data_IF_338294319247
#
_entry.id   IF_338294319247
#
_cell.length_a   1.000
_cell.length_b   1.000
_cell.length_c   1.000
_cell.angle_alpha   90.00
_cell.angle_beta   90.00
_cell.angle_gamma   90.00
#
_symmetry.space_group_name_H-M   'P 1'
#
loop_
_entity.id
_entity.type
_entity.pdbx_description
1 polymer ?
#
# COMPACT_ATOMS: atom_id res chain seq x y z
N UNK A 1 -12.67 16.13 -8.18
CA UNK A 1 -11.82 17.31 -7.75
C UNK A 1 -11.00 17.16 -7.22
N UNK A 2 -10.73 16.21 -6.06
CA UNK A 2 -9.63 15.65 -5.89
C UNK A 2 -8.89 14.89 -7.01
N UNK A 3 -8.86 14.45 -7.44
CA UNK A 3 -8.49 13.22 -8.87
C UNK A 3 -7.70 14.13 -10.33
N UNK A 4 -8.17 15.72 -10.03
CA UNK A 4 -7.88 16.38 -11.10
C UNK A 4 -6.63 17.46 -10.27
N UNK A 5 -6.18 17.14 -9.32
CA UNK A 5 -5.38 17.81 -8.10
C UNK A 5 -3.81 17.46 -8.41
N UNK A 6 -3.59 15.61 -9.12
CA UNK A 6 -2.17 15.45 -9.07
C UNK A 6 -1.79 15.01 -8.06
N UNK A 7 -2.57 15.15 -6.76
CA UNK A 7 -2.21 14.43 -5.52
C UNK A 7 -2.22 12.99 -5.54
N UNK A 8 -3.53 12.41 -6.26
CA UNK A 8 -3.80 11.09 -5.84
C UNK A 8 -3.18 10.25 -7.30
N UNK A 9 -2.50 9.27 -6.71
CA UNK A 9 -1.03 8.39 -7.04
C UNK A 9 -2.42 7.15 -8.30
N UNK A 10 -2.73 7.58 -9.22
CA UNK A 10 -3.97 6.66 -9.78
C UNK A 10 -3.73 4.90 -10.60
N UNK A 11 -1.85 5.09 -10.06
CA UNK A 11 -1.41 3.80 -10.04
C UNK A 11 -2.09 1.97 -8.81
N UNK A 12 -2.65 2.91 -8.00
CA UNK A 12 -3.46 2.24 -6.72
C UNK A 12 -4.81 1.71 -7.21
N UNK A 13 -6.04 2.50 -7.75
CA UNK A 13 -7.27 2.57 -8.10
C UNK A 13 -6.91 1.86 -9.45
N UNK A 14 -6.25 1.97 -10.31
CA UNK A 14 -6.37 1.47 -11.79
C UNK A 14 -5.58 0.11 -11.45
N UNK A 15 -4.46 -0.09 -10.94
CA UNK A 15 -4.00 -1.88 -10.98
C UNK A 15 -5.36 -2.35 -10.01
N UNK A 16 -5.63 -2.36 -8.88
CA UNK A 16 -6.66 -2.94 -8.65
C UNK A 16 -7.90 -3.22 -8.95
N UNK A 17 -8.26 -2.12 -9.97
CA UNK A 17 -9.46 -2.57 -10.55
C UNK A 17 -9.00 -3.80 -12.18
N UNK A 18 -7.78 -3.51 -12.76
CA UNK A 18 -7.33 -3.91 -13.26
C UNK A 18 -7.34 -5.13 -13.00
N UNK A 19 -6.53 -5.54 -11.85
CA UNK A 19 -6.60 -7.48 -11.38
C UNK A 19 -7.97 -7.64 -11.24
N UNK A 20 -8.83 -7.30 -10.76
CA UNK A 20 -10.48 -7.62 -10.07
C UNK A 20 -11.08 -8.19 -11.37
N UNK A 21 -10.89 -7.42 -12.59
CA UNK A 21 -11.64 -7.63 -13.76
C UNK A 21 -10.40 -8.60 -14.57
N UNK A 22 -9.17 -8.43 -14.28
CA UNK A 22 -8.79 -9.89 -15.01
C UNK A 22 -8.43 -11.10 -14.11
N UNK A 23 -8.59 -11.26 -13.07
CA UNK A 23 -8.94 -12.58 -12.23
C UNK A 23 -10.34 -12.68 -12.47
N UNK A 24 -11.56 -11.74 -12.66
CA UNK A 24 -12.62 -12.62 -12.80
C UNK A 24 -13.01 -13.13 -14.20
N UNK A 25 -11.96 -12.79 -15.19
CA UNK A 25 -11.54 -13.09 -16.65
C UNK A 25 -11.28 -14.42 -16.67
N UNK A 26 -10.55 -14.62 -15.72
CA UNK A 26 -9.52 -15.93 -15.66
C UNK A 26 -10.42 -16.84 -14.97
N UNK A 27 -11.33 -16.52 -13.84
CA UNK A 27 -11.74 -17.50 -13.62
C UNK A 27 -13.57 -18.09 -14.33
N UNK A 28 -13.82 -17.59 -15.50
CA UNK A 28 -15.02 -17.76 -16.24
C UNK A 28 -15.74 -17.25 -16.31
N UNK A 29 -16.38 -16.02 -15.07
CA UNK A 29 -17.35 -15.47 -14.78
C UNK A 29 -17.59 -14.49 -16.30
N UNK A 30 -19.38 -13.99 -16.03
CA UNK A 30 -19.68 -13.42 -17.81
C UNK A 30 -19.05 -12.20 -17.30
N UNK A 31 -18.83 -11.40 -18.69
CA UNK A 31 -18.01 -10.12 -18.20
C UNK A 31 -19.00 -8.88 -17.60
N UNK A 32 -20.80 -9.53 -18.04
CA UNK A 32 -21.42 -8.69 -17.22
C UNK A 32 -21.94 -9.06 -15.95
N UNK A 33 -21.21 -9.68 -15.32
CA UNK A 33 -21.32 -9.79 -13.12
C UNK A 33 -19.99 -8.71 -12.89
N UNK A 34 -19.28 -8.91 -13.66
CA UNK A 34 -18.06 -8.46 -13.28
C UNK A 34 -18.54 -6.68 -14.01
N UNK A 35 -19.14 -6.12 -14.74
CA UNK A 35 -19.60 -4.68 -14.83
C UNK A 35 -20.63 -4.44 -13.57
N UNK A 36 -21.74 -5.28 -13.58
CA UNK A 36 -22.60 -5.02 -12.40
C UNK A 36 -21.52 -4.73 -10.95
N UNK A 37 -20.42 -5.51 -10.73
CA UNK A 37 -20.24 -4.95 -9.36
C UNK A 37 -19.39 -3.59 -9.84
N UNK A 38 -18.93 -3.51 -10.79
CA UNK A 38 -18.08 -1.83 -10.59
C UNK A 38 -19.40 -1.21 -10.87
N UNK A 39 -20.48 -1.41 -11.33
CA UNK A 39 -21.86 -0.48 -11.25
C UNK A 39 -22.28 -0.08 -9.46
N UNK A 40 -21.82 -1.33 -8.71
CA UNK A 40 -22.46 -0.77 -7.09
C UNK A 40 -21.57 -0.29 -6.97
N UNK A 41 -21.68 1.10 -6.37
CA UNK A 41 -20.46 2.35 -6.13
C UNK A 41 -19.60 1.48 -5.09
N UNK A 42 -19.85 0.53 -4.39
CA UNK A 42 -18.76 0.09 -3.35
C UNK A 42 -17.27 -0.43 -3.61
N UNK A 43 -17.40 -0.85 -4.69
CA UNK A 43 -15.79 -1.61 -5.91
C UNK A 43 -15.22 0.17 -5.97
N UNK A 44 -16.18 1.19 -6.72
CA UNK A 44 -15.38 2.12 -7.12
C UNK A 44 -14.90 3.13 -5.67
N UNK A 45 -15.72 3.39 -4.67
CA UNK A 45 -15.39 3.77 -3.80
C UNK A 45 -14.27 2.94 -2.54
N UNK A 46 -13.72 1.79 -2.67
CA UNK A 46 -13.18 1.13 -2.42
C UNK A 46 -11.70 1.58 -3.02
N UNK A 47 -12.06 1.38 -4.55
CA UNK A 47 -10.58 1.91 -5.08
C UNK A 47 -9.98 3.65 -5.18
N UNK A 48 -11.06 3.89 -4.79
CA UNK A 48 -10.92 5.40 -4.68
C UNK A 48 -10.63 6.46 -3.65
N UNK A 49 -11.27 5.87 -2.59
CA UNK A 49 -11.38 6.79 -1.31
C UNK A 49 -10.62 5.62 -0.46
N UNK A 50 -11.18 4.32 -0.14
CA UNK A 50 -10.02 3.83 1.09
C UNK A 50 -8.78 3.13 0.30
N UNK A 51 -8.60 2.33 -0.94
CA UNK A 51 -7.31 1.58 -0.90
C UNK A 51 -6.49 2.98 -1.85
N UNK A 52 -6.69 3.98 -1.95
CA UNK A 52 -5.88 5.68 -1.84
C UNK A 52 -5.54 6.24 -0.49
N UNK A 53 -5.86 5.39 0.45
CA UNK A 53 -5.12 5.82 1.52
C UNK A 53 -3.91 6.04 1.83
N UNK A 54 -3.14 7.39 1.69
CA UNK A 54 -1.51 7.38 1.74
C UNK A 54 -0.92 6.96 3.35
N UNK A 55 -1.55 6.61 4.43
CA UNK A 55 -1.16 6.26 6.04
C UNK A 55 -1.01 4.99 6.00
N UNK A 56 -1.40 4.01 5.24
CA UNK A 56 -0.99 2.40 4.67
C UNK A 56 -0.64 2.23 3.46
N UNK A 57 -0.59 3.17 2.81
CA UNK A 57 0.12 2.74 1.17
C UNK A 57 1.77 2.73 1.08
N UNK A 58 2.46 1.92 0.51
CA UNK A 58 3.70 1.35 0.47
C UNK A 58 4.06 2.57 -0.43
N UNK A 59 5.48 3.61 0.06
CA UNK A 59 5.70 4.67 -0.75
C UNK A 59 6.53 4.35 -2.39
N UNK A 60 7.01 3.09 -2.38
CA UNK A 60 7.66 2.56 -3.60
C UNK A 60 6.58 2.50 -4.77
N UNK A 61 6.92 2.82 -5.68
CA UNK A 61 6.23 2.74 -7.24
C UNK A 61 5.81 1.19 -7.18
N UNK A 62 6.78 0.58 -6.68
CA UNK A 62 6.55 -1.36 -6.99
C UNK A 62 5.44 -1.43 -6.27
N UNK A 63 5.68 -1.33 -4.92
CA UNK A 63 4.91 -1.56 -3.78
C UNK A 63 3.43 -1.19 -4.03
N UNK A 64 3.44 -0.18 -4.49
CA UNK A 64 1.90 0.57 -4.96
C UNK A 64 1.16 -0.54 -5.91
N UNK A 65 1.74 -0.68 -6.93
CA UNK A 65 1.24 -1.70 -8.20
C UNK A 65 0.63 -2.95 -7.70
N UNK A 66 1.81 -3.63 -6.40
CA UNK A 66 1.85 -4.95 -6.03
C UNK A 66 0.89 -4.59 -4.88
N UNK A 67 0.47 -3.22 -3.97
CA UNK A 67 -0.79 -3.27 -2.96
C UNK A 67 -1.99 -3.49 -3.72
N UNK A 68 -2.20 -2.48 -5.02
CA UNK A 68 -3.37 -2.92 -5.24
C UNK A 68 -3.58 -4.17 -6.04
N UNK A 69 -2.85 -4.70 -7.14
CA UNK A 69 -2.95 -6.30 -7.42
C UNK A 69 -3.84 -6.92 -5.87
N UNK A 70 -2.54 -7.25 -5.06
CA UNK A 70 -3.06 -8.05 -3.60
C UNK A 70 -4.31 -7.41 -3.82
N UNK A 71 -4.92 -6.02 -3.02
CA UNK A 71 -6.57 -5.86 -2.77
C UNK A 71 -7.23 -6.70 -3.77
N UNK A 72 -7.03 -6.43 -5.20
CA UNK A 72 -8.14 -7.11 -5.86
C UNK A 72 -8.22 -8.31 -6.50
N UNK A 73 -6.95 -9.05 -6.20
CA UNK A 73 -6.77 -10.80 -5.93
C UNK A 73 -7.74 -11.36 -4.86
N UNK A 74 -6.90 -10.66 -3.38
CA UNK A 74 -8.09 -10.91 -1.82
C UNK A 74 -9.36 -11.09 -2.41
N UNK A 75 -10.18 -9.74 -2.90
CA UNK A 75 -11.35 -9.78 -3.68
C UNK A 75 -12.01 -10.39 -4.34
N UNK A 76 -11.19 -11.11 -5.04
CA UNK A 76 -11.90 -12.22 -5.74
C UNK A 76 -11.41 -13.45 -5.01
N UNK A 77 -10.84 -13.63 -4.91
CA UNK A 77 -10.78 -15.10 -3.74
C UNK A 77 -11.79 -15.07 -2.63
N UNK A 78 -11.91 -14.31 -2.09
CA UNK A 78 -13.00 -13.94 -0.78
C UNK A 78 -14.44 -14.14 -1.77
N UNK A 79 -14.55 -13.68 -2.61
CA UNK A 79 -15.97 -13.53 -3.37
C UNK A 79 -15.94 -15.31 -4.11
N UNK A 80 -14.99 -15.88 -4.40
CA UNK A 80 -14.96 -17.26 -5.11
C UNK A 80 -15.30 -18.15 -3.33
N UNK A 81 -14.44 -18.15 -2.22
CA UNK A 81 -14.34 -19.07 -1.44
C UNK A 81 -15.64 -18.66 0.04
N UNK A 82 -15.82 -17.44 -0.20
CA UNK A 82 -16.32 -16.87 1.27
C UNK A 82 -17.62 -16.33 1.18
N UNK A 83 -18.87 -15.99 1.84
CA UNK A 83 -19.77 -16.40 2.10
C UNK A 83 -20.37 -14.63 1.65
N UNK A 84 -19.62 -13.65 1.81
CA UNK A 84 -19.51 -11.93 1.64
C UNK A 84 -19.53 -12.17 -0.20
N UNK A 85 -20.96 -11.43 -0.46
CA UNK A 85 -21.17 -10.60 -1.93
C UNK A 85 -19.92 -10.10 -2.50
N UNK A 86 -19.20 -8.93 -1.76
CA UNK A 86 -18.23 -7.87 -2.03
C UNK A 86 -16.77 -8.50 -1.70
N UNK A 87 -16.48 -8.81 0.08
CA UNK A 87 -15.67 -9.12 0.41
C UNK A 87 -14.52 -7.85 0.81
N UNK A 88 -14.72 -6.90 -0.14
CA UNK A 88 -13.59 -5.76 -0.16
C UNK A 88 -12.89 -5.23 1.18
N UNK A 89 -13.99 -4.82 2.42
CA UNK A 89 -13.29 -4.38 3.43
C UNK A 89 -12.74 -5.83 4.12
N UNK A 90 -12.58 -7.11 4.06
CA UNK A 90 -11.68 -7.93 4.41
C UNK A 90 -10.65 -7.73 3.52
N UNK A 91 -10.58 -7.86 2.10
CA UNK A 91 -9.58 -7.71 1.39
C UNK A 91 -8.23 -6.75 1.58
N UNK A 92 -8.81 -5.49 1.71
CA UNK A 92 -8.05 -4.13 2.37
C UNK A 92 -7.39 -4.14 3.72
N UNK A 93 -7.96 -4.90 4.69
CA UNK A 93 -7.89 -4.76 6.11
C UNK A 93 -6.97 -6.46 5.80
N UNK A 94 -6.49 -7.40 4.86
CA UNK A 94 -5.81 -7.93 4.93
C UNK A 94 -4.46 -7.71 3.95
N UNK A 95 -4.90 -6.58 3.02
CA UNK A 95 -3.59 -6.25 2.36
C UNK A 95 -2.93 -5.00 2.87
N UNK A 96 -3.12 -4.44 3.67
CA UNK A 96 -2.97 -3.87 5.18
C UNK A 96 -1.67 -4.00 6.08
N UNK A 97 -2.37 -5.37 6.48
CA UNK A 97 -1.36 -5.86 7.13
C UNK A 97 -0.32 -6.95 6.20
N UNK A 98 -0.15 -7.12 4.90
CA UNK A 98 1.11 -7.75 3.98
C UNK A 98 2.05 -6.21 3.83
N UNK A 99 1.08 -4.76 4.12
CA UNK A 99 2.33 -3.48 3.77
C UNK A 99 3.48 -3.92 4.14
N UNK A 100 4.11 -4.19 5.24
CA UNK A 100 5.14 -4.31 6.03
C UNK A 100 6.22 -5.26 5.69
N UNK A 101 5.12 -6.13 4.83
CA UNK A 101 5.95 -7.31 4.21
C UNK A 101 6.47 -7.09 2.78
N UNK A 102 5.67 -6.64 2.19
CA UNK A 102 5.77 -5.59 0.83
C UNK A 102 6.87 -4.94 0.39
N UNK A 103 6.99 -3.80 1.55
CA UNK A 103 7.79 -2.72 1.56
C UNK A 103 9.19 -3.42 2.22
N UNK A 104 9.70 -4.29 2.98
CA UNK A 104 10.89 -5.01 3.26
C UNK A 104 11.38 -5.97 2.22
N UNK A 105 9.96 -6.23 1.12
CA UNK A 105 10.70 -7.31 -0.21
C UNK A 105 11.06 -6.48 -0.96
N UNK A 106 10.64 -5.12 -1.00
CA UNK A 106 11.08 -3.41 -2.54
C UNK A 106 12.22 -3.24 -2.00
N UNK A 107 12.27 -3.03 -0.72
CA UNK A 107 13.43 -2.55 0.28
C UNK A 107 14.95 -3.21 -0.38
N UNK A 108 14.66 -4.43 -0.21
CA UNK A 108 15.66 -5.13 -0.33
C UNK A 108 16.03 -5.51 -1.65
N UNK A 109 15.03 -4.86 -2.75
CA UNK A 109 15.47 -5.01 -3.68
C UNK A 109 15.88 -3.62 -3.97
N UNK A 110 15.62 -2.77 -3.51
CA UNK A 110 16.06 -0.96 -3.69
C UNK A 110 17.81 -1.23 -2.87
N UNK A 111 18.18 -1.60 -2.33
CA UNK A 111 19.51 -1.49 -1.68
C UNK A 111 20.81 -1.27 -2.52
N UNK A 112 21.07 -0.21 -3.26
CA UNK A 112 22.66 -0.15 -3.42
C UNK A 112 23.60 0.47 -2.46
N UNK A 113 23.22 1.68 -1.46
CA UNK A 113 24.13 2.34 -0.73
C UNK A 113 23.62 3.33 0.19
N UNK A 114 22.69 2.37 1.25
CA UNK A 114 22.29 2.63 2.44
C UNK A 114 23.20 2.13 3.15
N UNK A 115 24.36 1.81 3.38
CA UNK A 115 25.22 1.30 4.52
C UNK A 115 26.04 2.70 4.96
N UNK A 116 26.29 3.29 6.10
CA UNK A 116 26.68 4.54 7.19
C UNK A 116 26.21 4.99 7.14
N UNK A 117 25.58 6.06 8.22
CA UNK A 117 25.45 6.85 8.73
C UNK A 117 26.53 6.41 10.18
N UNK A 118 27.66 6.67 9.91
CA UNK A 118 28.77 7.06 11.18
C UNK A 118 28.67 8.90 11.46
N UNK A 119 27.50 8.54 12.07
CA UNK A 119 26.95 10.15 12.70
C UNK A 119 26.29 10.08 13.64
N UNK A 120 26.70 9.29 15.05
CA UNK A 120 26.68 9.01 16.41
C UNK A 120 27.63 8.98 17.22
N UNK A 121 28.96 9.45 16.97
CA UNK A 121 30.14 9.30 17.42
C UNK A 121 30.69 10.64 17.82
N UNK A 122 30.57 11.28 17.11
CA UNK A 122 30.75 13.29 17.29
C UNK A 122 29.84 13.33 18.41
N UNK A 123 28.49 13.41 18.75
CA UNK A 123 27.40 13.98 19.97
C UNK A 123 27.86 13.52 21.22
N UNK A 124 28.83 12.29 20.95
CA UNK A 124 29.70 12.03 22.57
C UNK A 124 30.98 12.38 23.28
N UNK A 125 31.26 13.48 22.27
CA UNK A 125 32.59 13.77 22.93
C UNK A 125 32.57 15.11 23.38
N UNK A 126 31.15 15.97 23.33
CA UNK A 126 31.18 17.27 23.41
C UNK A 126 30.10 17.15 25.00
N UNK A 127 29.91 16.26 25.64
CA UNK A 127 29.16 15.93 27.12
C UNK A 127 30.57 15.88 28.14
N UNK A 128 31.57 15.75 27.37
CA UNK A 128 32.77 15.53 28.37
C UNK A 128 33.47 16.14 29.24
N UNK A 129 33.36 17.72 28.84
CA UNK A 129 34.31 18.86 29.14
C UNK A 129 33.05 19.86 29.72
N UNK A 130 33.10 19.99 30.85
CA UNK A 130 32.76 21.28 31.89
C UNK A 130 33.58 21.38 32.76
N UNK A 131 34.60 21.62 33.53
CA UNK A 131 35.58 21.59 34.65
C UNK A 131 34.66 22.36 35.35
N UNK A 132 34.74 21.96 36.16
CA UNK A 132 34.19 22.64 37.43
C UNK A 132 35.60 23.92 37.95
N UNK A 133 35.45 24.57 39.00
CA UNK A 133 36.33 25.91 39.48
C UNK A 133 36.34 26.88 38.36
N UNK A 134 35.53 28.23 39.34
CA UNK A 134 35.87 29.79 39.58
C UNK A 134 34.86 30.38 40.98
N UNK A 135 35.35 29.67 42.11
CA UNK A 135 35.64 30.07 42.94
C UNK A 135 36.62 31.24 43.02
N UNK A 136 35.84 32.67 42.93
CA UNK A 136 37.07 33.81 43.80
C UNK A 136 36.12 34.99 43.47
#
# INVERSE_FOLDING_TARGET
MLAVLRVIRIEIPLAMLASRVLLCLAAGHSPQESLYSLSLGGLLFTAFFIATDPVTSPDTRAGRILFGVAIGALTELIREFGLYADGLCFAVLAANLLVPQIDRLVLRIQRPWYTRTPCTESVRSDVGGAPGERSE
#
